data_IF_321968506921
#
_entry.id   IF_321968506921
#
_cell.length_a   1.000
_cell.length_b   1.000
_cell.length_c   1.000
_cell.angle_alpha   90.00
_cell.angle_beta   90.00
_cell.angle_gamma   90.00
#
_symmetry.space_group_name_H-M   'P 1'
#
loop_
_entity.id
_entity.type
_entity.pdbx_description
1 polymer ?
#
# COMPACT_ATOMS: atom_id res chain seq x y z
N UNK A 1 -80.31 -44.84 -18.39
CA UNK A 1 -80.09 -43.38 -18.42
C UNK A 1 -78.98 -43.10 -18.62
N UNK A 2 -78.74 -42.32 -19.91
CA UNK A 2 -77.64 -41.57 -20.26
C UNK A 2 -76.09 -41.67 -19.82
N UNK A 3 -75.26 -41.61 -20.73
CA UNK A 3 -73.89 -41.08 -20.74
C UNK A 3 -73.03 -40.80 -19.87
N UNK A 4 -71.42 -41.27 -20.14
CA UNK A 4 -70.89 -40.61 -20.79
C UNK A 4 -69.37 -41.19 -21.17
N UNK A 5 -68.88 -41.39 -22.70
CA UNK A 5 -67.57 -41.95 -22.88
C UNK A 5 -66.73 -40.65 -22.17
N UNK A 6 -65.65 -41.19 -22.15
CA UNK A 6 -64.07 -40.28 -21.19
C UNK A 6 -63.02 -40.79 -22.69
N UNK A 7 -62.95 -39.46 -23.41
CA UNK A 7 -62.14 -39.19 -23.94
C UNK A 7 -60.82 -38.96 -23.62
N UNK A 8 -60.03 -39.99 -23.84
CA UNK A 8 -58.64 -39.86 -23.27
C UNK A 8 -57.91 -39.08 -23.97
N UNK A 9 -57.67 -38.15 -24.38
CA UNK A 9 -56.70 -36.93 -24.95
C UNK A 9 -55.51 -36.80 -24.74
N UNK A 10 -54.84 -37.69 -25.70
CA UNK A 10 -53.64 -37.81 -25.89
C UNK A 10 -52.70 -35.79 -26.03
N UNK A 11 -52.53 -35.72 -24.77
CA UNK A 11 -51.36 -34.03 -24.76
C UNK A 11 -49.99 -34.78 -24.93
N UNK A 12 -49.16 -34.61 -26.75
CA UNK A 12 -48.14 -35.00 -26.68
C UNK A 12 -47.02 -34.43 -25.60
N UNK A 13 -45.99 -35.03 -25.19
CA UNK A 13 -45.05 -35.13 -24.53
C UNK A 13 -44.03 -34.13 -25.20
N UNK A 14 -44.09 -32.31 -25.29
CA UNK A 14 -43.19 -31.91 -26.42
C UNK A 14 -42.79 -30.56 -25.88
N UNK A 15 -42.09 -30.80 -24.30
CA UNK A 15 -42.12 -29.61 -23.30
C UNK A 15 -40.38 -29.89 -22.30
N UNK A 16 -39.82 -30.83 -22.95
CA UNK A 16 -38.79 -31.50 -22.08
C UNK A 16 -37.50 -31.49 -22.71
N UNK A 17 -37.36 -30.65 -24.00
CA UNK A 17 -35.98 -30.90 -24.59
C UNK A 17 -35.51 -29.17 -24.36
N UNK A 18 -35.66 -28.34 -23.70
CA UNK A 18 -35.00 -26.81 -23.48
C UNK A 18 -33.95 -26.87 -22.07
N UNK A 19 -33.40 -27.54 -21.68
CA UNK A 19 -32.62 -27.95 -20.28
C UNK A 19 -31.26 -28.36 -20.78
N UNK A 20 -31.31 -28.43 -21.73
CA UNK A 20 -29.59 -28.97 -22.21
C UNK A 20 -28.95 -27.55 -22.94
N UNK A 21 -29.31 -26.57 -22.13
CA UNK A 21 -28.03 -25.51 -21.80
C UNK A 21 -27.08 -25.95 -21.24
N UNK A 22 -26.25 -25.36 -22.06
CA UNK A 22 -24.67 -25.69 -21.68
C UNK A 22 -23.92 -25.59 -20.90
N UNK A 23 -23.03 -26.40 -20.20
CA UNK A 23 -22.57 -26.05 -18.82
C UNK A 23 -21.65 -24.50 -18.66
N UNK A 24 -22.08 -24.30 -17.87
CA UNK A 24 -21.18 -23.70 -16.64
C UNK A 24 -19.89 -23.11 -17.39
N UNK A 25 -19.64 -22.26 -18.52
CA UNK A 25 -18.84 -21.74 -19.59
C UNK A 25 -18.95 -20.09 -19.92
N UNK A 26 -19.48 -19.70 -18.69
CA UNK A 26 -19.80 -17.93 -18.92
C UNK A 26 -19.54 -17.78 -17.19
N UNK A 27 -18.41 -18.26 -16.62
CA UNK A 27 -17.80 -17.49 -15.60
C UNK A 27 -17.32 -15.87 -16.20
N UNK A 28 -18.34 -15.15 -15.47
CA UNK A 28 -17.68 -13.80 -15.67
C UNK A 28 -16.71 -13.36 -15.06
N UNK A 29 -15.56 -12.96 -15.79
CA UNK A 29 -14.77 -12.70 -15.10
C UNK A 29 -14.53 -11.22 -13.97
N UNK A 30 -15.29 -11.56 -12.62
CA UNK A 30 -15.71 -10.67 -11.76
C UNK A 30 -14.70 -10.31 -10.72
N UNK A 31 -14.83 -9.72 -9.51
CA UNK A 31 -14.11 -9.07 -8.69
C UNK A 31 -12.84 -10.66 -8.19
N UNK A 32 -13.74 -11.59 -7.75
CA UNK A 32 -13.37 -12.95 -7.24
C UNK A 32 -12.34 -13.82 -7.75
N UNK A 33 -12.45 -13.83 -9.25
CA UNK A 33 -11.92 -14.18 -10.25
C UNK A 33 -10.33 -13.67 -10.43
N UNK A 34 -10.47 -11.83 -10.08
CA UNK A 34 -9.34 -11.58 -10.49
C UNK A 34 -8.29 -11.75 -9.06
N UNK A 35 -8.91 -11.75 -8.14
CA UNK A 35 -8.48 -11.54 -7.18
C UNK A 35 -7.59 -12.94 -7.20
N UNK A 36 -7.80 -13.81 -7.28
CA UNK A 36 -7.66 -15.39 -7.00
C UNK A 36 -6.71 -15.48 -7.84
N UNK A 37 -6.73 -14.88 -9.10
CA UNK A 37 -4.78 -15.20 -10.03
C UNK A 37 -4.29 -14.02 -9.91
N UNK A 38 -4.54 -12.84 -8.91
CA UNK A 38 -3.68 -12.08 -8.71
C UNK A 38 -2.62 -12.54 -7.11
N UNK A 39 -3.85 -13.17 -6.24
CA UNK A 39 -2.76 -14.02 -5.19
C UNK A 39 -2.24 -15.40 -5.83
N UNK A 40 -2.48 -16.36 -6.76
CA UNK A 40 -1.53 -16.87 -7.36
C UNK A 40 -0.25 -16.41 -7.65
N UNK A 41 -0.48 -15.26 -8.17
CA UNK A 41 1.06 -14.66 -8.93
C UNK A 41 1.87 -13.70 -7.82
N UNK A 42 1.17 -13.43 -6.74
CA UNK A 42 1.45 -12.90 -5.67
C UNK A 42 2.43 -14.04 -4.82
N UNK A 43 2.06 -15.07 -4.35
CA UNK A 43 2.71 -15.99 -4.20
C UNK A 43 3.63 -16.68 -4.94
N UNK A 44 3.60 -16.77 -6.22
CA UNK A 44 5.06 -16.98 -7.37
C UNK A 44 5.87 -16.23 -6.62
N UNK A 45 5.55 -14.78 -6.58
CA UNK A 45 6.75 -14.29 -6.25
C UNK A 45 7.46 -14.07 -4.88
N UNK A 46 6.51 -14.39 -3.68
CA UNK A 46 6.96 -14.49 -2.66
C UNK A 46 7.68 -16.10 -2.84
N UNK A 47 7.26 -17.03 -3.28
CA UNK A 47 7.94 -18.31 -3.28
C UNK A 47 9.57 -18.39 -4.05
N UNK A 48 9.08 -17.28 -5.08
CA UNK A 48 10.92 -17.18 -6.08
C UNK A 48 12.00 -15.72 -5.00
N UNK A 49 11.48 -15.22 -4.29
CA UNK A 49 11.87 -14.70 -3.44
C UNK A 49 12.82 -15.14 -1.86
N UNK A 50 11.99 -15.59 -1.45
CA UNK A 50 12.18 -17.25 -0.75
C UNK A 50 13.17 -18.50 -1.00
N UNK A 51 13.57 -18.39 -2.19
CA UNK A 51 14.08 -19.29 -2.64
C UNK A 51 16.04 -18.98 -2.50
N UNK A 52 16.08 -17.89 -2.29
CA UNK A 52 17.41 -17.21 -1.76
C UNK A 52 18.05 -17.48 -0.29
N UNK A 53 18.76 -18.36 0.46
CA UNK A 53 19.26 -18.25 1.51
C UNK A 53 19.56 -16.75 1.49
N UNK A 54 19.49 -16.47 3.27
CA UNK A 54 20.05 -15.18 3.64
C UNK A 54 21.11 -15.46 4.84
N UNK A 55 22.37 -14.97 4.26
CA UNK A 55 23.44 -14.94 5.30
C UNK A 55 23.73 -13.85 5.64
N UNK A 56 23.76 -12.69 4.37
CA UNK A 56 23.65 -10.92 4.51
C UNK A 56 22.72 -10.35 3.99
N UNK A 57 22.48 -10.00 4.62
CA UNK A 57 21.27 -8.63 4.40
C UNK A 57 21.17 -7.49 3.47
N UNK A 58 22.38 -7.40 3.48
CA UNK A 58 23.13 -6.21 2.21
C UNK A 58 23.54 -6.93 0.99
N UNK A 59 22.86 -7.91 0.47
CA UNK A 59 23.29 -8.81 0.20
C UNK A 59 21.87 -8.37 -1.09
N UNK A 60 21.16 -8.31 -0.63
CA UNK A 60 19.09 -8.04 -0.91
C UNK A 60 18.95 -6.30 -0.99
N UNK A 61 18.68 -5.73 -1.92
CA UNK A 61 17.93 -4.76 -1.96
C UNK A 61 16.80 -4.36 -1.65
N UNK A 62 15.70 -3.75 -1.07
CA UNK A 62 14.60 -3.19 -1.28
C UNK A 62 13.86 -2.59 -1.82
N UNK A 63 12.54 -3.53 -2.75
CA UNK A 63 12.26 -3.02 -3.79
C UNK A 63 10.42 -2.36 -3.24
N UNK A 64 9.74 -1.68 -3.53
CA UNK A 64 8.38 -1.85 -4.15
C UNK A 64 7.78 -2.40 -5.09
N UNK A 65 6.86 -2.95 -4.75
CA UNK A 65 6.01 -3.68 -5.54
C UNK A 65 4.61 -3.50 -5.53
N UNK A 66 3.70 -2.94 -6.57
CA UNK A 66 2.62 -2.72 -6.45
C UNK A 66 2.01 -1.52 -5.13
N UNK A 67 2.15 -2.29 -3.55
CA UNK A 67 1.39 -1.93 -2.45
C UNK A 67 2.65 -2.20 -1.68
N UNK A 68 3.71 -2.95 -1.82
CA UNK A 68 4.32 -3.92 -1.11
C UNK A 68 5.40 -3.75 -1.03
N UNK A 69 6.45 -3.83 0.09
CA UNK A 69 7.71 -4.10 0.14
C UNK A 69 7.87 -5.10 -0.14
N UNK A 70 9.55 -5.53 -0.55
CA UNK A 70 10.12 -7.03 -0.61
C UNK A 70 11.39 -6.88 -1.02
N UNK A 71 11.87 -7.61 -0.28
CA UNK A 71 13.60 -8.24 -0.74
C UNK A 71 13.76 -8.67 -1.76
N UNK A 72 14.96 -8.44 -2.41
CA UNK A 72 14.99 -9.15 -3.66
C UNK A 72 16.64 -8.80 -3.96
N UNK A 73 17.01 -10.33 -3.78
CA UNK A 73 18.42 -10.47 -4.40
C UNK A 73 18.91 -10.10 -6.22
N UNK A 74 19.97 -9.63 -6.09
CA UNK A 74 20.07 -9.24 -7.65
C UNK A 74 20.40 -10.51 -8.51
N UNK A 75 20.67 -11.31 -7.93
CA UNK A 75 20.37 -12.93 -8.71
C UNK A 75 19.35 -12.99 -9.45
N UNK A 76 18.26 -12.92 -8.88
CA UNK A 76 17.08 -13.29 -9.04
C UNK A 76 16.21 -12.27 -9.77
N UNK A 77 16.68 -10.91 -9.64
CA UNK A 77 16.03 -9.50 -9.74
C UNK A 77 15.26 -9.44 -11.05
N UNK A 78 15.73 -10.00 -12.17
CA UNK A 78 15.26 -9.97 -13.67
C UNK A 78 13.71 -10.63 -13.81
N UNK A 79 13.62 -11.71 -12.98
CA UNK A 79 12.34 -12.61 -12.54
C UNK A 79 11.90 -11.80 -12.07
N UNK A 80 12.32 -11.62 -10.66
CA UNK A 80 11.08 -11.19 -9.45
C UNK A 80 10.62 -9.67 -10.39
N UNK A 81 11.04 -8.65 -10.88
CA UNK A 81 10.61 -7.78 -11.50
C UNK A 81 9.28 -8.34 -12.79
N UNK A 82 9.67 -9.27 -13.30
CA UNK A 82 8.79 -10.21 -14.13
C UNK A 82 7.55 -10.40 -13.89
N UNK A 83 6.94 -11.15 -12.76
CA UNK A 83 6.36 -11.17 -12.21
C UNK A 83 5.96 -10.44 -11.25
N UNK A 84 6.38 -9.52 -10.74
CA UNK A 84 6.12 -8.05 -9.96
C UNK A 84 4.86 -7.68 -11.04
N UNK A 85 5.42 -7.56 -12.47
CA UNK A 85 4.67 -6.71 -13.24
C UNK A 85 3.90 -7.48 -13.70
N UNK A 86 3.81 -8.69 -13.69
CA UNK A 86 2.60 -9.69 -14.02
C UNK A 86 1.21 -10.16 -13.00
N UNK A 87 1.53 -9.79 -11.48
CA UNK A 87 1.10 -9.60 -10.25
C UNK A 87 0.06 -8.03 -10.84
N UNK A 88 0.65 -7.20 -10.81
CA UNK A 88 0.72 -5.74 -10.97
C UNK A 88 -0.67 -5.61 -11.85
N UNK A 89 -0.36 -6.21 -13.01
CA UNK A 89 -1.79 -6.63 -14.41
C UNK A 89 -2.50 -7.02 -13.83
N UNK A 90 -2.79 -8.14 -12.98
CA UNK A 90 -3.69 -9.33 -12.48
C UNK A 90 -4.62 -8.06 -11.36
N UNK A 91 -3.60 -7.32 -10.63
CA UNK A 91 -3.82 -6.50 -9.41
C UNK A 91 -4.68 -5.49 -9.72
N UNK A 92 -4.74 -4.93 -10.87
CA UNK A 92 -5.57 -4.15 -11.52
C UNK A 92 -6.84 -4.11 -12.70
N UNK A 93 -6.59 -5.36 -12.59
CA UNK A 93 -8.01 -5.97 -12.97
C UNK A 93 -8.83 -6.29 -11.94
N UNK A 94 -8.18 -6.63 -11.30
CA UNK A 94 -9.13 -7.14 -9.86
C UNK A 94 -9.68 -5.59 -9.41
N UNK A 95 -9.36 -4.17 -9.06
CA UNK A 95 -9.20 -3.14 -8.62
C UNK A 95 -10.72 -2.45 -10.15
N UNK A 96 -10.26 -3.27 -11.05
CA UNK A 96 -11.77 -2.94 -12.42
C UNK A 96 -12.87 -3.69 -11.99
N UNK A 97 -12.24 -4.77 -11.57
CA UNK A 97 -13.60 -5.68 -11.53
C UNK A 97 -14.69 -4.79 -10.01
N UNK A 98 -13.86 -4.69 -9.25
CA UNK A 98 -14.44 -4.11 -7.50
C UNK A 98 -15.06 -2.99 -7.62
N UNK A 99 -14.64 -2.32 -8.68
CA UNK A 99 -15.21 -0.37 -9.18
C UNK A 99 -16.16 -0.86 -10.18
N UNK A 100 -16.84 -1.86 -10.65
CA UNK A 100 -17.55 -2.21 -11.99
C UNK A 100 -18.45 -2.40 -11.26
N UNK A 101 -18.54 -3.29 -9.75
CA UNK A 101 -19.31 -4.17 -9.18
C UNK A 101 -19.31 -2.95 -8.05
N UNK A 102 -19.32 -1.34 -7.71
CA UNK A 102 -19.77 -0.93 -7.21
C UNK A 102 -19.25 -0.58 -6.06
N UNK A 103 -18.01 -1.58 -6.11
CA UNK A 103 -17.10 -1.33 -4.61
C UNK A 103 -16.32 -0.20 -4.66
N UNK A 104 -15.40 0.01 -3.34
CA UNK A 104 -14.44 1.23 -3.39
C UNK A 104 -13.19 0.31 -2.73
N UNK A 105 -12.00 0.59 -3.43
CA UNK A 105 -10.37 -0.18 -2.85
C UNK A 105 -10.68 0.92 -2.26
N UNK A 106 -10.17 0.71 -0.80
CA UNK A 106 -8.92 1.16 0.54
C UNK A 106 -8.07 1.08 0.30
N UNK A 107 -6.87 2.01 -0.33
CA UNK A 107 -5.47 1.82 -0.47
C UNK A 107 -5.30 2.08 0.63
N UNK A 108 -5.20 1.36 1.66
CA UNK A 108 -4.21 1.55 2.65
C UNK A 108 -2.77 2.27 3.03
N UNK A 109 -2.06 3.02 3.58
CA UNK A 109 -0.99 3.85 3.58
C UNK A 109 -0.27 3.09 3.71
N UNK A 110 0.83 2.24 2.89
CA UNK A 110 2.02 2.01 2.87
C UNK A 110 3.13 1.69 4.51
N UNK A 111 3.35 1.14 5.21
CA UNK A 111 3.82 0.78 6.47
C UNK A 111 5.83 0.47 6.24
N UNK A 112 6.52 1.82 5.67
CA UNK A 112 7.48 1.43 5.09
C UNK A 112 8.49 0.76 6.22
N UNK A 113 8.82 -0.35 6.04
CA UNK A 113 10.49 -1.27 6.96
C UNK A 113 11.18 0.15 7.62
N UNK A 114 11.61 -0.07 8.51
CA UNK A 114 12.85 0.68 9.35
C UNK A 114 13.93 0.02 8.93
N UNK A 115 14.49 -1.07 8.63
CA UNK A 115 15.60 -2.03 8.99
C UNK A 115 14.93 -3.48 7.56
N UNK A 116 16.41 -3.88 7.65
CA UNK A 116 16.66 -5.22 6.87
C UNK A 116 17.33 -6.69 7.75
N UNK A 117 17.02 -7.79 8.39
CA UNK A 117 17.54 -8.39 8.61
C UNK A 117 17.93 -9.78 8.02
N UNK A 118 18.57 -11.09 8.12
CA UNK A 118 17.82 -12.05 7.87
C UNK A 118 17.66 -13.46 9.03
N UNK A 119 16.74 -13.52 9.32
CA UNK A 119 15.57 -14.34 10.20
C UNK A 119 16.23 -16.23 9.82
N UNK A 120 16.27 -16.64 10.52
CA UNK A 120 16.02 -18.09 10.45
C UNK A 120 16.97 -18.43 8.67
N UNK A 121 17.42 -17.96 8.20
CA UNK A 121 18.25 -17.83 6.92
C UNK A 121 17.35 -17.27 5.85
N UNK A 122 16.11 -16.59 6.52
CA UNK A 122 15.68 -15.94 4.83
C UNK A 122 15.62 -14.27 5.30
N UNK A 123 16.04 -13.66 4.30
CA UNK A 123 15.39 -12.43 4.05
C UNK A 123 14.39 -11.18 4.57
N UNK A 124 14.41 -10.46 5.57
CA UNK A 124 12.87 -10.33 6.50
C UNK A 124 13.37 -8.61 6.52
N UNK A 125 11.93 -8.31 6.22
CA UNK A 125 11.83 -6.43 6.30
C UNK A 125 11.69 -6.26 7.88
N UNK A 126 12.60 -5.64 8.37
CA UNK A 126 11.93 -5.17 10.11
C UNK A 126 10.75 -3.51 9.96
N UNK A 127 10.03 -3.52 10.68
CA UNK A 127 9.03 -2.81 11.13
C UNK A 127 8.95 -1.86 12.06
N UNK A 128 8.46 -0.92 12.36
CA UNK A 128 8.73 0.10 13.43
C UNK A 128 7.71 -0.67 14.56
N UNK A 129 6.90 -1.23 14.39
CA UNK A 129 6.15 -1.65 15.52
C UNK A 129 6.90 -3.38 15.91
N UNK A 130 8.02 -3.38 15.65
CA UNK A 130 8.99 -4.26 16.41
C UNK A 130 10.28 -3.97 17.29
N UNK A 131 10.26 -3.07 17.04
CA UNK A 131 11.43 -2.07 17.74
C UNK A 131 10.88 -2.10 19.68
N UNK A 132 12.28 -1.98 19.89
CA UNK A 132 12.17 -1.51 21.39
C UNK A 132 12.36 -0.40 21.61
N UNK A 133 12.09 0.38 22.77
CA UNK A 133 12.11 1.75 22.70
C UNK A 133 13.23 2.42 22.77
N UNK A 134 14.73 1.94 23.03
CA UNK A 134 15.29 1.98 22.64
C UNK A 134 16.04 2.59 21.73
N UNK A 135 15.51 1.17 20.54
CA UNK A 135 15.91 1.43 19.35
C UNK A 135 15.10 2.71 18.16
N UNK A 136 14.13 2.78 18.78
CA UNK A 136 12.79 3.92 18.47
C UNK A 136 13.98 5.33 18.51
N UNK A 137 14.14 5.58 20.16
CA UNK A 137 15.17 6.41 20.46
C UNK A 137 16.00 6.63 19.66
N UNK A 138 17.21 6.17 19.37
CA UNK A 138 18.33 5.86 18.93
C UNK A 138 17.86 6.08 17.42
N UNK A 139 17.13 5.82 16.83
CA UNK A 139 16.90 6.09 15.08
C UNK A 139 15.88 6.83 14.95
N UNK A 140 15.23 7.47 15.88
CA UNK A 140 14.24 9.13 15.40
C UNK A 140 15.40 10.21 15.01
N UNK A 141 16.51 10.42 15.50
CA UNK A 141 16.82 11.81 15.53
C UNK A 141 17.73 11.85 13.91
N UNK A 142 17.93 10.62 13.64
CA UNK A 142 18.62 10.72 12.01
C UNK A 142 17.64 10.65 11.39
N UNK A 143 16.46 10.12 11.18
CA UNK A 143 15.22 10.34 9.93
C UNK A 143 15.04 11.49 10.74
N UNK A 144 14.55 12.31 11.42
CA UNK A 144 14.15 13.68 11.59
C UNK A 144 15.03 14.92 10.69
N UNK A 145 16.37 14.88 11.05
CA UNK A 145 17.25 15.12 10.25
C UNK A 145 17.13 14.93 8.67
N UNK A 146 17.05 13.87 8.65
CA UNK A 146 16.85 13.12 6.80
C UNK A 146 15.69 13.96 6.27
N UNK A 147 14.35 14.23 6.93
CA UNK A 147 13.44 14.77 6.60
C UNK A 147 13.83 16.35 6.54
N UNK A 148 14.23 16.93 7.33
CA UNK A 148 14.67 18.90 7.16
C UNK A 148 15.33 18.26 6.37
N UNK A 149 16.54 17.54 5.97
CA UNK A 149 17.48 17.97 4.78
C UNK A 149 17.25 17.77 3.81
N UNK A 150 16.07 16.90 3.02
CA UNK A 150 15.55 16.05 1.99
C UNK A 150 15.90 17.47 0.82
N UNK A 151 14.90 18.59 0.99
CA UNK A 151 15.00 19.35 -0.14
C UNK A 151 15.78 20.41 0.28
N UNK A 152 16.78 20.33 1.39
CA UNK A 152 18.00 21.73 1.16
C UNK A 152 18.43 22.04 0.28
N UNK A 153 18.98 21.76 -0.49
CA UNK A 153 19.28 22.11 -2.02
C UNK A 153 18.57 22.19 -3.01
N UNK A 154 17.32 22.67 -2.80
CA UNK A 154 16.17 22.61 -3.84
C UNK A 154 15.46 24.41 -3.12
N UNK A 155 15.98 24.98 -4.50
CA UNK A 155 15.35 26.50 -4.62
C UNK A 155 14.23 27.05 -4.27
N UNK A 156 13.58 27.85 -3.08
CA UNK A 156 12.02 27.71 -3.55
C UNK A 156 11.97 29.43 -4.51
N UNK A 157 11.70 29.34 -6.27
CA UNK A 157 11.54 30.45 -6.89
C UNK A 157 10.05 30.69 -6.58
N UNK A 158 9.14 28.88 -6.61
CA UNK A 158 7.62 29.65 -6.51
C UNK A 158 6.90 28.83 -5.76
N UNK A 159 5.97 29.44 -4.85
CA UNK A 159 5.52 28.83 -3.99
C UNK A 159 4.33 28.26 -4.20
N UNK A 160 3.93 27.99 -5.69
CA UNK A 160 3.12 26.97 -5.72
C UNK A 160 3.51 25.36 -5.93
N UNK A 161 4.95 25.43 -6.63
CA UNK A 161 5.58 24.15 -6.66
C UNK A 161 5.91 23.44 -5.32
N UNK A 162 5.37 24.23 -4.35
CA UNK A 162 5.08 23.34 -3.02
C UNK A 162 3.82 22.84 -2.19
N UNK A 163 3.94 22.43 -1.26
CA UNK A 163 2.50 22.19 -1.03
C UNK A 163 3.13 21.55 0.65
N UNK A 164 1.98 22.02 1.64
CA UNK A 164 2.13 21.51 3.38
C UNK A 164 2.06 20.46 3.62
N UNK A 165 2.61 19.85 4.27
CA UNK A 165 2.78 18.05 4.91
C UNK A 165 3.29 18.24 6.20
N UNK A 166 1.94 17.16 6.53
CA UNK A 166 2.46 16.84 8.58
C UNK A 166 3.54 15.75 8.73
N UNK A 167 4.23 16.19 9.51
CA UNK A 167 5.34 15.52 10.27
C UNK A 167 4.44 15.20 12.03
N UNK A 168 4.84 14.43 12.26
CA UNK A 168 4.20 13.94 13.67
C UNK A 168 4.94 14.49 14.83
N UNK A 169 5.36 15.35 15.92
CA UNK A 169 5.63 16.01 16.69
C UNK A 169 4.93 15.50 17.82
N UNK A 170 5.24 14.49 18.54
CA UNK A 170 4.22 14.40 19.44
C UNK A 170 2.55 14.20 19.19
N UNK A 171 1.91 14.91 20.31
CA UNK A 171 0.41 15.08 19.91
C UNK A 171 0.31 15.94 19.20
N UNK A 172 0.97 16.92 18.72
CA UNK A 172 0.62 18.06 17.88
C UNK A 172 1.46 17.76 16.82
N UNK A 173 0.50 17.84 15.44
CA UNK A 173 1.90 17.70 13.84
C UNK A 173 2.49 18.81 13.85
N UNK A 174 3.69 18.60 13.44
CA UNK A 174 4.78 20.08 12.88
C UNK A 174 4.36 20.11 11.08
N UNK A 175 4.59 21.31 10.18
CA UNK A 175 4.42 21.53 8.90
C UNK A 175 5.52 21.50 8.41
N UNK A 176 6.07 20.52 7.20
CA UNK A 176 7.07 20.67 6.43
C UNK A 176 7.11 20.80 4.83
N UNK A 177 7.67 21.60 4.43
CA UNK A 177 6.93 21.76 2.70
C UNK A 177 7.59 20.14 2.14
N UNK A 178 6.72 20.26 1.44
CA UNK A 178 6.83 19.06 0.29
C UNK A 178 6.65 19.63 -1.59
N UNK A 179 7.71 19.38 -2.30
CA UNK A 179 7.35 19.62 -3.53
C UNK A 179 6.57 19.00 -4.49
N UNK A 180 5.99 19.22 -5.11
CA UNK A 180 4.68 18.58 -5.87
C UNK A 180 5.51 17.43 -6.51
N UNK A 181 6.54 18.14 -7.57
CA UNK A 181 6.68 16.96 -8.72
C UNK A 181 8.49 16.25 -8.49
N UNK A 182 9.77 17.20 -7.51
CA UNK A 182 10.84 16.34 -7.35
C UNK A 182 10.67 15.52 -5.84
N UNK A 183 11.30 14.25 -6.50
CA UNK A 183 11.14 13.50 -5.34
C UNK A 183 10.14 13.40 -4.09
N UNK A 184 9.01 13.64 -4.78
CA UNK A 184 7.98 13.45 -3.98
C UNK A 184 7.40 12.04 -2.80
N UNK A 185 7.57 11.31 -3.78
CA UNK A 185 7.49 9.89 -3.18
C UNK A 185 8.45 9.47 -2.00
N UNK A 186 9.63 10.02 -2.17
CA UNK A 186 11.09 9.28 -1.60
C UNK A 186 10.63 10.43 -0.29
N UNK A 187 10.85 11.70 -0.26
CA UNK A 187 9.88 12.28 0.74
C UNK A 187 9.27 11.70 1.49
N UNK A 188 7.59 11.47 1.27
CA UNK A 188 6.56 11.01 1.56
C UNK A 188 7.06 9.66 2.26
N UNK A 189 7.48 8.78 1.86
CA UNK A 189 8.18 7.63 2.41
C UNK A 189 8.71 7.88 3.65
N UNK A 190 9.58 8.80 3.89
CA UNK A 190 10.72 9.47 4.84
C UNK A 190 9.87 10.08 5.95
N UNK A 191 8.78 10.53 5.78
CA UNK A 191 7.68 11.21 6.32
C UNK A 191 7.15 10.13 7.47
N UNK A 192 6.88 9.36 6.33
CA UNK A 192 5.85 8.28 6.67
C UNK A 192 6.81 7.56 7.67
N UNK A 193 7.54 7.06 7.64
CA UNK A 193 8.90 6.51 8.18
C UNK A 193 9.05 6.95 9.61
N UNK A 194 9.20 8.39 9.55
CA UNK A 194 9.55 9.38 11.34
C UNK A 194 8.25 8.79 11.94
N UNK A 195 7.15 8.93 10.86
CA UNK A 195 5.29 9.09 11.65
C UNK A 195 4.79 7.56 12.15
N UNK A 196 5.46 6.79 12.21
CA UNK A 196 5.60 5.75 12.57
C UNK A 196 6.29 5.12 13.81
N UNK A 197 7.51 5.85 13.56
CA UNK A 197 8.45 5.51 14.96
C UNK A 197 8.10 6.18 16.01
N UNK A 198 7.54 7.54 15.62
CA UNK A 198 7.08 9.24 16.62
C UNK A 198 5.63 7.92 16.81
N UNK A 199 4.98 7.23 16.44
CA UNK A 199 3.63 6.87 16.72
C UNK A 199 4.06 5.25 17.67
N UNK A 200 5.02 4.60 17.07
CA UNK A 200 5.78 3.38 18.31
C UNK A 200 6.23 4.23 19.91
N UNK A 201 6.59 5.06 19.34
CA UNK A 201 7.52 5.73 20.88
C UNK A 201 6.16 6.08 21.63
N UNK A 202 5.56 6.65 21.26
CA UNK A 202 3.97 6.70 21.96
C UNK A 202 3.19 5.68 22.36
N UNK A 203 3.24 4.64 22.21
CA UNK A 203 2.66 3.73 22.49
C UNK A 203 3.69 2.70 23.38
N UNK A 204 5.03 3.19 23.22
CA UNK A 204 5.86 2.21 23.91
C UNK A 204 5.77 2.78 25.63
N UNK A 205 5.20 4.51 25.28
CA UNK A 205 5.56 5.02 26.49
C UNK A 205 4.50 5.45 27.25
N UNK A 206 3.44 4.95 26.70
CA UNK A 206 1.70 5.23 27.11
C UNK A 206 1.33 6.73 27.45
N UNK A 207 1.82 7.52 25.94
CA UNK A 207 1.63 8.64 25.75
C UNK A 207 0.31 8.93 25.30
N UNK A 208 -0.55 9.12 26.38
CA UNK A 208 -2.16 9.63 25.75
C UNK A 208 -2.26 11.50 25.17
N UNK A 209 -2.64 11.23 23.51
CA UNK A 209 -3.22 13.10 23.46
C UNK A 209 -4.60 13.79 24.10
N UNK A 210 -4.69 14.31 25.09
CA UNK A 210 -5.93 14.72 25.20
C UNK A 210 -6.52 16.12 24.15
N UNK A 211 -7.38 16.31 23.79
CA UNK A 211 -8.07 17.59 22.66
C UNK A 211 -7.45 17.40 21.63
N UNK A 212 -7.78 17.92 20.55
CA UNK A 212 -7.41 17.73 18.86
C UNK A 212 -6.27 19.13 19.02
N UNK A 213 -5.13 18.87 17.94
CA UNK A 213 -4.90 20.25 17.48
C UNK A 213 -5.29 21.08 16.73
N UNK A 214 -5.77 22.49 16.99
CA UNK A 214 -6.42 23.03 15.95
C UNK A 214 -5.33 23.84 15.38
N UNK A 215 -4.15 22.91 14.69
CA UNK A 215 -3.38 23.35 13.79
C UNK A 215 -3.88 23.65 12.52
N UNK A 216 -3.58 24.43 11.64
CA UNK A 216 -3.80 24.37 9.97
C UNK A 216 -2.63 24.71 9.62
N UNK A 217 -2.01 24.29 8.73
CA UNK A 217 -1.01 24.64 7.79
C UNK A 217 -1.34 25.51 6.35
N UNK A 218 -0.39 27.12 7.17
CA UNK A 218 -0.79 28.14 6.18
C UNK A 218 -0.08 27.33 4.59
N UNK A 219 -0.14 28.51 3.57
CA UNK A 219 0.35 28.49 2.20
C UNK A 219 1.27 28.17 2.52
N UNK A 220 2.12 27.83 1.78
CA UNK A 220 3.78 27.66 1.85
C UNK A 220 4.22 29.18 1.21
N UNK A 221 5.09 30.02 2.32
CA UNK A 221 5.85 30.86 0.96
C UNK A 221 7.41 30.61 0.64
N UNK A 222 7.96 31.39 -0.25
CA UNK A 222 9.19 31.19 -0.02
C UNK A 222 10.05 32.52 -0.07
N UNK A 223 10.80 32.05 1.65
CA UNK A 223 12.21 33.36 2.17
C UNK A 223 13.26 33.06 1.55
N UNK A 224 13.56 33.50 1.85
CA UNK A 224 15.30 33.77 1.73
C UNK A 224 15.85 32.69 0.51
N UNK A 225 14.67 32.35 -0.40
CA UNK A 225 15.27 31.02 -1.48
C UNK A 225 14.66 29.61 -1.07
N UNK A 226 14.07 29.33 0.24
CA UNK A 226 13.20 28.27 0.94
C UNK A 226 12.07 28.25 0.91
N UNK A 227 11.50 27.17 0.69
CA UNK A 227 9.87 27.20 1.18
C UNK A 227 10.12 27.17 2.69
N UNK A 228 9.08 27.82 3.20
CA UNK A 228 8.54 27.90 5.01
C UNK A 228 7.11 27.18 4.78
N UNK A 229 6.63 26.80 5.74
CA UNK A 229 5.54 26.28 5.98
C UNK A 229 5.40 26.65 7.52
N UNK A 230 4.01 27.64 7.40
CA UNK A 230 3.56 28.02 8.88
C UNK A 230 2.52 27.63 9.43
N UNK A 231 2.54 27.29 10.72
CA UNK A 231 1.21 26.55 11.25
C UNK A 231 0.31 28.05 12.11
N UNK A 232 -1.15 27.92 11.77
CA UNK A 232 -1.99 28.75 12.59
C UNK A 232 -2.52 27.97 13.75
N UNK A 233 -2.30 28.62 14.98
CA UNK A 233 -2.79 27.79 16.21
C UNK A 233 -4.12 28.99 16.20
N UNK A 234 -5.41 28.06 16.44
CA UNK A 234 -6.56 28.03 16.54
C UNK A 234 -6.50 28.08 18.50
#
# INVERSE_FOLDING_TARGET
>A
MEKMKFVTFWIPLLLLNILSACSKDATEKNADYWNAKADEKSKELVALLESIPCENVDDFIQKTYVMSYYLVHPSIEQKADKLAKEYEILFHKWVDAIQKEGGVVDFAQMNPPVGRSCVNGKATLRYAQELSLEEVKAMMPGKYEAVKDFYKDVPCTNPNDWSAYFLRSGCCPEAVAIHKTIRSAEFVELVITYNVLVQRKMQLEGTVCEGGCANAAKPVVCKDGKPLVELTHN
#
